data_IF_726046642534
#
_entry.id   IF_726046642534
#
_cell.length_a   1.000
_cell.length_b   1.000
_cell.length_c   1.000
_cell.angle_alpha   90.00
_cell.angle_beta   90.00
_cell.angle_gamma   90.00
#
_symmetry.space_group_name_H-M   'P 1'
#
loop_
_entity.id
_entity.type
_entity.pdbx_description
1 polymer ?
#
# COMPACT_ATOMS: atom_id res chain seq x y z
N UNK A 1 15.75 -5.49 15.74
CA UNK A 1 14.80 -5.03 15.80
C UNK A 1 13.92 -5.97 15.99
N UNK A 2 12.39 -5.80 16.82
CA UNK A 2 11.16 -6.16 17.37
C UNK A 2 10.34 -5.62 15.89
N UNK A 3 9.63 -7.01 15.64
CA UNK A 3 8.66 -6.16 14.58
C UNK A 3 7.50 -7.21 14.74
N UNK A 4 6.40 -6.33 15.07
CA UNK A 4 4.87 -7.09 15.15
C UNK A 4 3.91 -6.51 14.09
N UNK A 5 3.45 -7.87 13.31
CA UNK A 5 2.76 -7.42 12.09
C UNK A 5 1.44 -8.09 12.68
N UNK A 6 0.23 -7.09 12.33
CA UNK A 6 -0.82 -7.61 12.47
C UNK A 6 -1.57 -7.29 10.95
N UNK A 7 -2.59 -8.05 10.81
CA UNK A 7 -3.69 -8.70 9.89
C UNK A 7 -4.88 -8.68 10.14
N UNK A 8 -5.83 -8.79 9.31
CA UNK A 8 -7.23 -8.53 9.55
C UNK A 8 -7.82 -7.11 10.79
N UNK A 9 -6.61 -6.22 10.86
CA UNK A 9 -7.28 -5.10 11.58
C UNK A 9 -6.81 -4.28 10.28
N UNK A 10 -7.90 -3.03 10.69
CA UNK A 10 -7.22 -1.28 9.87
C UNK A 10 -6.16 -0.78 10.23
N UNK A 11 -5.48 -0.32 9.35
CA UNK A 11 -3.99 0.08 9.37
C UNK A 11 -4.21 1.55 10.48
N UNK A 12 -5.33 2.03 10.99
CA UNK A 12 -5.81 3.40 11.75
C UNK A 12 -6.00 2.47 13.30
N UNK A 13 -6.52 1.12 13.44
CA UNK A 13 -6.57 0.71 14.53
C UNK A 13 -5.03 0.14 14.86
N UNK A 14 -4.40 0.11 14.15
CA UNK A 14 -2.97 -0.85 14.69
C UNK A 14 -2.27 0.44 14.77
N UNK A 15 -2.26 1.47 14.16
CA UNK A 15 -1.61 2.56 14.78
C UNK A 15 -1.66 3.04 16.17
N UNK A 16 -3.07 3.30 16.30
CA UNK A 16 -3.49 3.15 17.95
C UNK A 16 -3.08 2.36 18.89
N UNK A 17 -3.55 1.19 18.05
CA UNK A 17 -2.68 -0.21 19.45
C UNK A 17 -1.08 0.35 19.74
N UNK A 18 -0.32 0.78 18.60
CA UNK A 18 1.08 0.65 18.46
C UNK A 18 1.22 2.11 19.62
N UNK A 19 0.65 3.19 19.35
CA UNK A 19 0.67 3.90 20.40
C UNK A 19 0.58 3.71 22.09
N UNK A 20 -0.51 3.01 22.37
CA UNK A 20 -0.67 2.56 23.55
C UNK A 20 0.20 1.41 24.34
N UNK A 21 0.83 0.79 23.29
CA UNK A 21 1.48 -0.54 23.77
C UNK A 21 2.87 -0.85 23.71
N UNK A 22 4.01 0.20 22.86
CA UNK A 22 4.94 0.27 22.57
C UNK A 22 5.69 -0.01 23.93
N UNK A 23 5.24 0.99 24.97
CA UNK A 23 6.00 1.00 25.89
C UNK A 23 6.11 -0.18 26.90
N UNK A 24 4.92 -0.82 26.87
CA UNK A 24 4.27 -1.93 27.75
C UNK A 24 5.31 -3.49 27.30
N UNK A 25 5.57 -3.38 26.09
CA UNK A 25 6.31 -4.26 25.56
C UNK A 25 7.32 -4.14 25.43
N UNK A 26 8.11 -3.21 25.40
CA UNK A 26 9.38 -2.84 25.50
C UNK A 26 10.05 -3.04 26.90
N UNK A 27 9.35 -2.86 28.11
CA UNK A 27 9.28 -3.65 29.33
C UNK A 27 9.46 -5.12 29.37
N UNK A 28 8.34 -5.59 28.50
CA UNK A 28 8.00 -6.80 28.69
C UNK A 28 9.24 -7.54 27.65
N UNK A 29 9.47 -7.18 27.26
CA UNK A 29 11.12 -7.74 25.73
C UNK A 29 11.85 -7.17 26.46
N UNK A 30 12.21 -6.56 27.73
CA UNK A 30 13.39 -6.17 28.48
C UNK A 30 14.43 -5.22 27.48
N UNK A 31 13.72 -4.09 26.44
CA UNK A 31 14.45 -3.92 25.63
C UNK A 31 13.47 -2.09 25.89
N UNK A 32 14.66 -0.84 24.49
CA UNK A 32 13.96 0.38 24.56
C UNK A 32 12.32 -0.07 23.25
N UNK A 33 11.84 1.24 23.46
CA UNK A 33 10.49 0.97 22.66
C UNK A 33 11.51 1.56 21.56
N UNK A 34 12.54 2.06 20.90
CA UNK A 34 12.91 1.90 19.92
C UNK A 34 13.41 0.53 18.53
N UNK A 35 13.99 -0.45 19.40
CA UNK A 35 13.41 -1.31 19.06
C UNK A 35 12.62 -2.25 18.59
N UNK A 36 11.56 -1.51 19.00
CA UNK A 36 9.71 -2.15 18.56
C UNK A 36 9.41 -1.39 17.21
N UNK A 37 8.91 -1.87 16.38
CA UNK A 37 7.94 -1.17 15.26
C UNK A 37 6.70 -2.18 15.21
N UNK A 38 5.64 -1.74 14.51
CA UNK A 38 3.97 -2.56 14.40
C UNK A 38 4.31 -2.54 12.80
N UNK A 39 3.85 -3.20 12.05
CA UNK A 39 3.90 -3.46 10.47
C UNK A 39 2.15 -3.42 10.69
N UNK A 40 0.87 -2.40 9.63
CA UNK A 40 -0.52 -2.44 10.01
C UNK A 40 0.00 -3.57 8.11
N UNK A 41 -1.04 -4.10 8.18
CA UNK A 41 -0.72 -4.68 6.73
C UNK A 41 -2.54 -4.75 6.14
N UNK A 42 -2.49 -4.31 4.99
CA UNK A 42 -3.84 -3.67 4.16
C UNK A 42 -4.19 -4.90 3.48
N UNK A 43 -3.74 -6.00 3.68
CA UNK A 43 -4.35 -7.23 3.67
C UNK A 43 -5.33 -8.20 4.06
N UNK A 44 -6.28 -8.17 3.20
CA UNK A 44 -7.42 -8.92 4.06
C UNK A 44 -7.38 -10.46 4.50
N UNK A 45 -8.18 -11.08 5.21
CA UNK A 45 -8.31 -12.50 6.15
C UNK A 45 -9.31 -12.72 5.01
N UNK A 46 -9.60 -13.96 4.55
CA UNK A 46 -10.79 -14.35 4.10
C UNK A 46 -10.95 -16.34 4.61
N UNK A 47 -11.87 -16.39 5.11
CA UNK A 47 -12.73 -17.37 5.33
C UNK A 47 -13.53 -17.63 4.20
N UNK A 48 -13.52 -18.89 3.67
CA UNK A 48 -14.68 -19.83 2.56
C UNK A 48 -15.03 -18.24 1.74
N UNK A 49 -14.35 -17.23 1.24
CA UNK A 49 -14.65 -16.43 0.45
C UNK A 49 -15.45 -15.11 1.40
N UNK A 50 -15.32 -15.18 2.77
CA UNK A 50 -15.88 -13.73 3.35
C UNK A 50 -15.20 -13.60 4.10
N UNK A 51 -14.75 -11.82 3.96
CA UNK A 51 -13.49 -11.27 5.02
C UNK A 51 -13.77 -10.99 6.36
N UNK A 52 -12.77 -11.55 6.76
CA UNK A 52 -12.59 -11.71 8.59
C UNK A 52 -12.28 -10.05 9.12
N UNK A 53 -12.24 -9.26 8.60
CA UNK A 53 -11.61 -7.81 9.21
C UNK A 53 -12.47 -7.47 10.67
N UNK A 54 -11.57 -7.36 11.55
CA UNK A 54 -12.16 -6.92 13.10
C UNK A 54 -12.62 -8.67 13.70
N UNK A 55 -12.99 -9.37 12.70
CA UNK A 55 -13.57 -11.03 13.16
C UNK A 55 -11.81 -11.08 13.41
N UNK A 56 -11.08 -11.94 13.19
CA UNK A 56 -9.87 -12.64 12.92
C UNK A 56 -8.72 -11.24 12.69
N UNK A 57 -8.05 -11.73 13.74
CA UNK A 57 -6.88 -11.12 14.10
C UNK A 57 -5.49 -12.11 13.84
N UNK A 58 -4.35 -12.12 12.75
CA UNK A 58 -3.36 -12.93 12.76
C UNK A 58 -2.43 -11.78 13.09
N UNK A 59 -1.27 -12.53 13.79
CA UNK A 59 -0.15 -11.81 14.42
C UNK A 59 1.07 -12.63 14.43
N UNK A 60 2.07 -12.06 13.69
CA UNK A 60 3.30 -12.26 13.53
C UNK A 60 4.19 -11.58 14.48
N UNK A 61 4.77 -12.19 15.19
CA UNK A 61 5.95 -11.11 16.36
C UNK A 61 7.62 -11.79 15.50
N UNK A 62 8.19 -11.06 15.09
CA UNK A 62 9.26 -11.35 14.42
C UNK A 62 10.85 -10.78 15.34
N UNK A 63 11.25 -11.87 16.10
CA UNK A 63 12.06 -11.45 16.95
C UNK A 63 13.86 -11.99 16.99
N UNK A 64 14.59 -11.19 17.46
CA UNK A 64 15.66 -12.17 17.68
C UNK A 64 15.61 -13.24 18.85
N UNK A 65 16.56 -14.23 18.98
CA UNK A 65 16.38 -15.85 19.46
C UNK A 65 16.74 -15.21 20.92
N UNK A 66 17.40 -14.32 21.55
CA UNK A 66 17.52 -13.87 22.69
C UNK A 66 16.09 -13.79 23.25
N UNK A 67 14.76 -13.16 22.72
CA UNK A 67 13.64 -13.12 23.52
C UNK A 67 13.01 -14.41 23.56
N UNK A 68 13.39 -15.37 22.81
CA UNK A 68 11.88 -16.44 23.32
C UNK A 68 11.76 -17.02 24.51
N UNK A 69 13.18 -16.61 25.36
CA UNK A 69 12.01 -17.44 27.10
C UNK A 69 11.16 -16.02 27.46
N UNK A 70 11.41 -15.12 26.64
CA UNK A 70 9.93 -14.31 26.87
C UNK A 70 8.65 -13.81 26.18
N UNK A 71 8.77 -14.86 25.49
CA UNK A 71 7.48 -14.79 24.60
C UNK A 71 6.22 -15.36 25.34
N UNK A 72 6.15 -16.38 26.02
CA UNK A 72 4.86 -16.45 26.63
C UNK A 72 4.04 -15.20 27.42
N UNK A 73 4.81 -14.10 28.38
CA UNK A 73 4.54 -12.73 28.88
C UNK A 73 4.00 -12.72 27.75
N UNK A 74 4.79 -11.85 27.20
CA UNK A 74 4.43 -11.26 25.91
C UNK A 74 2.70 -11.46 25.06
N UNK A 75 3.24 -13.11 24.44
CA UNK A 75 1.57 -13.40 23.84
C UNK A 75 0.68 -13.54 24.84
N UNK A 76 0.85 -13.48 26.04
CA UNK A 76 -0.77 -13.27 27.32
C UNK A 76 -1.14 -12.03 26.88
N UNK A 77 0.16 -11.08 27.14
CA UNK A 77 -0.30 -9.40 27.20
C UNK A 77 -0.71 -8.95 25.96
N UNK A 78 -0.35 -9.67 24.63
CA UNK A 78 -1.27 -9.05 23.23
C UNK A 78 -2.19 -10.10 23.04
N UNK A 79 -2.68 -10.96 23.80
CA UNK A 79 -3.80 -11.60 23.49
C UNK A 79 -4.63 -10.95 24.08
N UNK A 80 -4.77 -11.01 25.30
CA UNK A 80 -5.26 -10.38 26.42
C UNK A 80 -5.69 -8.44 25.64
N UNK A 81 -4.92 -7.95 24.77
CA UNK A 81 -4.64 -6.77 24.73
C UNK A 81 -5.56 -6.54 23.24
N UNK A 82 -5.13 -7.37 22.34
CA UNK A 82 -5.51 -7.65 21.00
C UNK A 82 -7.27 -8.13 20.60
N UNK A 83 -8.04 -8.59 21.90
CA UNK A 83 -9.34 -8.98 22.12
C UNK A 83 -10.11 -8.09 22.12
N UNK A 84 -9.51 -6.92 22.56
CA UNK A 84 -10.45 -4.91 22.61
C UNK A 84 -10.62 -4.98 21.09
N UNK A 85 -9.69 -5.70 20.10
CA UNK A 85 -10.21 -4.78 18.38
C UNK A 85 -10.57 -5.61 17.61
N UNK A 86 -10.58 -7.06 18.09
CA UNK A 86 -10.95 -8.23 17.10
C UNK A 86 -11.18 -9.53 17.77
N UNK A 87 -12.70 -10.34 17.91
CA UNK A 87 -12.91 -11.33 18.38
C UNK A 87 -12.30 -12.48 18.71
N UNK A 88 -11.22 -12.51 17.57
CA UNK A 88 -10.17 -13.66 17.72
C UNK A 88 -8.80 -13.64 17.25
N UNK A 89 -8.26 -13.66 18.03
CA UNK A 89 -6.48 -13.66 17.70
C UNK A 89 -5.91 -14.44 18.12
N UNK A 90 -5.02 -14.95 16.72
CA UNK A 90 -3.65 -15.94 16.60
C UNK A 90 -2.49 -15.51 16.81
N UNK A 91 -1.44 -15.76 17.40
CA UNK A 91 -0.23 -15.27 17.63
C UNK A 91 0.60 -16.45 17.24
N UNK A 92 1.47 -15.97 16.36
CA UNK A 92 2.59 -16.86 15.98
C UNK A 92 4.41 -15.95 16.54
N UNK A 93 4.95 -16.85 16.75
CA UNK A 93 6.47 -16.02 17.02
C UNK A 93 7.35 -16.28 15.74
N UNK A 94 8.27 -15.86 14.74
CA UNK A 94 9.09 -15.96 14.46
C UNK A 94 11.01 -15.62 14.57
N UNK A 95 11.60 -16.62 15.31
CA UNK A 95 12.43 -16.01 15.80
C UNK A 95 13.51 -16.14 14.80
N UNK A 96 15.00 -15.37 14.75
CA UNK A 96 15.88 -15.35 14.01
C UNK A 96 17.25 -14.90 14.88
N UNK A 97 18.66 -15.78 14.40
CA UNK A 97 19.82 -15.96 15.08
C UNK A 97 19.87 -14.25 14.89
N UNK A 98 20.74 -13.58 15.74
CA UNK A 98 21.19 -12.17 15.58
C UNK A 98 22.34 -11.55 14.49
N UNK A 99 22.80 -12.79 14.07
CA UNK A 99 23.61 -12.73 13.02
C UNK A 99 22.77 -12.71 11.38
N UNK A 100 21.87 -12.83 11.59
CA UNK A 100 21.27 -12.84 10.38
C UNK A 100 20.28 -11.57 10.22
N UNK A 101 20.24 -10.33 11.15
CA UNK A 101 20.26 -8.75 11.30
C UNK A 101 21.22 -7.90 11.00
N UNK A 102 20.64 -7.39 9.63
CA UNK A 102 22.03 -6.10 9.29
C UNK A 102 20.89 -4.90 9.21
N UNK A 103 21.39 -3.84 9.87
CA UNK A 103 21.04 -2.51 10.00
C UNK A 103 21.90 -1.21 9.76
N UNK A 104 21.55 -0.41 8.98
CA UNK A 104 21.82 0.70 8.42
C UNK A 104 20.99 1.90 9.27
N UNK A 105 21.10 2.59 10.45
CA UNK A 105 20.75 3.52 10.61
C UNK A 105 21.40 5.31 10.36
N UNK A 106 20.38 6.18 10.13
CA UNK A 106 21.40 6.77 9.60
C UNK A 106 20.84 8.21 10.77
N UNK A 107 22.37 8.20 11.67
CA UNK A 107 22.27 9.11 12.54
C UNK A 107 22.33 10.34 12.90
N UNK A 108 21.91 11.16 11.27
CA UNK A 108 21.79 12.81 11.61
C UNK A 108 20.44 12.64 11.28
N UNK A 109 19.34 11.67 11.37
CA UNK A 109 17.80 11.52 11.66
C UNK A 109 17.65 10.42 13.00
N UNK A 110 15.89 10.74 13.56
CA UNK A 110 15.49 9.97 14.81
C UNK A 110 15.51 9.24 13.92
N UNK A 111 15.24 7.75 14.74
CA UNK A 111 14.82 6.29 14.04
C UNK A 111 12.99 6.25 13.52
N UNK A 112 12.68 7.05 14.31
CA UNK A 112 11.08 6.91 13.92
C UNK A 112 10.87 8.45 14.07
N UNK A 113 9.31 8.90 12.62
CA UNK A 113 9.27 9.91 13.16
C UNK A 113 7.73 9.88 14.44
N UNK A 114 8.09 10.74 15.41
CA UNK A 114 6.94 10.65 16.31
C UNK A 114 6.37 12.25 16.21
N UNK A 115 5.22 12.10 17.19
CA UNK A 115 4.50 13.84 16.89
C UNK A 115 5.25 14.78 17.21
N UNK A 116 6.09 15.51 18.24
CA UNK A 116 7.06 15.97 18.74
C UNK A 116 8.05 16.42 17.46
N UNK A 117 8.30 15.66 16.42
CA UNK A 117 9.53 15.95 15.08
C UNK A 117 8.48 15.82 13.97
N UNK A 118 7.22 15.82 13.81
CA UNK A 118 6.54 16.28 12.74
C UNK A 118 6.75 17.59 12.74
N UNK A 119 6.92 17.77 11.05
CA UNK A 119 6.58 19.43 10.78
C UNK A 119 5.13 19.76 9.77
N UNK A 120 4.42 20.10 10.70
CA UNK A 120 3.46 20.36 9.90
C UNK A 120 3.43 21.38 9.02
N UNK A 121 3.74 20.89 7.76
CA UNK A 121 3.20 22.05 6.88
C UNK A 121 2.35 22.32 6.95
N UNK A 122 2.01 23.78 7.28
CA UNK A 122 0.57 24.54 6.88
C UNK A 122 0.54 24.86 5.52
N UNK A 123 -0.23 24.40 5.34
CA UNK A 123 -0.91 24.00 4.02
C UNK A 123 -0.81 25.82 3.74
N UNK A 124 -0.12 26.35 2.48
CA UNK A 124 -0.27 27.70 2.40
C UNK A 124 -1.63 27.95 1.55
N UNK A 125 -2.60 28.95 1.79
CA UNK A 125 -3.73 29.26 1.12
C UNK A 125 -3.16 29.72 0.02
N UNK A 126 -2.11 29.57 -0.27
CA UNK A 126 -2.07 29.89 -1.64
C UNK A 126 -2.16 28.78 -2.98
N UNK A 127 -2.16 27.56 -2.62
CA UNK A 127 -2.33 26.40 -2.92
C UNK A 127 -3.76 25.74 -3.45
N UNK A 128 -5.47 26.87 -3.17
CA UNK A 128 -6.38 26.81 -3.29
C UNK A 128 -6.76 27.71 -4.53
N UNK A 129 -5.81 27.69 -5.07
CA UNK A 129 -5.83 28.61 -6.46
C UNK A 129 -5.50 27.95 -7.57
N UNK A 130 -5.11 27.11 -7.44
CA UNK A 130 -4.54 26.00 -8.55
C UNK A 130 -5.44 25.29 -8.75
N UNK A 131 -6.58 24.95 -8.12
CA UNK A 131 -7.53 23.81 -8.44
C UNK A 131 -9.12 24.32 -9.12
N UNK A 132 -9.25 25.73 -8.81
CA UNK A 132 -10.25 26.59 -9.35
C UNK A 132 -10.65 26.30 -10.72
N UNK A 133 -9.69 25.98 -11.17
CA UNK A 133 -10.21 25.44 -13.18
C UNK A 133 -10.68 23.88 -12.83
N UNK A 134 -11.77 23.52 -13.72
CA UNK A 134 -11.61 22.32 -14.36
C UNK A 134 -10.73 21.69 -14.91
N UNK A 135 -9.74 21.20 -14.54
CA UNK A 135 -8.65 20.45 -15.18
C UNK A 135 -8.95 19.62 -16.64
N UNK A 136 -10.26 19.56 -17.12
CA UNK A 136 -10.89 18.75 -17.96
C UNK A 136 -11.56 19.86 -18.94
N UNK A 137 -11.57 21.04 -18.37
CA UNK A 137 -12.19 22.18 -19.08
C UNK A 137 -10.70 22.68 -20.73
N UNK A 138 -11.75 22.18 -21.44
CA UNK A 138 -10.45 22.17 -23.21
C UNK A 138 -9.97 21.02 -23.43
N UNK A 139 -10.17 19.92 -22.74
CA UNK A 139 -10.02 18.85 -22.89
C UNK A 139 -10.43 18.14 -24.32
N UNK A 140 -11.66 18.43 -23.91
CA UNK A 140 -12.75 17.80 -25.37
C UNK A 140 -12.86 18.80 -26.78
N UNK A 141 -11.96 19.72 -26.42
CA UNK A 141 -12.06 20.43 -27.55
C UNK A 141 -10.17 20.06 -28.25
N UNK A 142 -9.15 19.77 -26.70
CA UNK A 142 -7.92 19.17 -27.44
C UNK A 142 -7.87 17.68 -28.16
N UNK A 143 -8.90 17.33 -27.70
CA UNK A 143 -9.72 15.57 -28.05
C UNK A 143 -10.18 15.31 -29.66
N UNK A 144 -10.99 16.61 -29.19
CA UNK A 144 -11.42 16.51 -31.26
C UNK A 144 -10.66 17.10 -31.91
N UNK A 145 -9.86 18.00 -31.85
CA UNK A 145 -8.45 18.11 -32.44
C UNK A 145 -7.58 17.28 -32.84
N UNK A 146 -7.53 16.35 -31.84
CA UNK A 146 -6.49 15.54 -31.63
C UNK A 146 -7.05 13.95 -32.88
N UNK A 147 -8.28 14.24 -32.71
CA UNK A 147 -9.47 13.18 -33.75
C UNK A 147 -8.94 13.59 -35.35
N UNK A 148 -9.63 14.94 -35.31
CA UNK A 148 -9.48 15.59 -36.74
C UNK A 148 -8.13 15.36 -37.26
N UNK A 149 -7.40 15.64 -36.86
CA UNK A 149 -6.29 15.93 -37.01
C UNK A 149 -5.43 14.03 -37.37
N UNK A 150 -5.57 13.39 -36.96
CA UNK A 150 -5.38 11.68 -36.34
C UNK A 150 -6.13 11.00 -37.91
N UNK A 151 -7.11 11.91 -38.46
CA UNK A 151 -8.06 11.38 -39.64
C UNK A 151 -7.40 11.72 -41.28
N UNK A 152 -6.38 12.32 -41.19
CA UNK A 152 -5.84 12.92 -42.80
C UNK A 152 -5.14 11.83 -43.33
N UNK A 153 -5.07 10.16 -42.66
CA UNK A 153 -4.19 9.74 -43.95
C UNK A 153 -4.85 9.79 -45.16
N UNK A 154 -3.75 10.61 -45.70
CA UNK A 154 -3.86 10.24 -46.88
C UNK A 154 -3.57 8.95 -47.90
N UNK A 155 -4.48 7.98 -47.68
CA UNK A 155 -4.53 6.80 -48.44
C UNK A 155 -4.40 7.24 -49.73
N UNK A 156 -3.01 6.76 -50.36
CA UNK A 156 -2.62 7.20 -52.07
C UNK A 156 -3.51 6.31 -52.82
N UNK A 157 -4.25 5.72 -52.61
CA UNK A 157 -5.41 4.79 -53.61
C UNK A 157 -6.18 5.69 -53.91
N UNK A 158 -5.85 6.12 -55.56
CA UNK A 158 -7.17 6.31 -56.21
C UNK A 158 -8.10 5.56 -56.19
N UNK A 159 -9.51 6.10 -55.73
CA UNK A 159 -10.72 5.56 -55.44
C UNK A 159 -11.14 5.22 -56.31
N UNK A 160 -11.19 5.82 -58.05
CA UNK A 160 -11.81 5.03 -58.95
C UNK A 160 -11.68 3.93 -59.63
N UNK A 161 -10.92 3.25 -58.75
CA UNK A 161 -10.77 1.02 -59.45
C UNK A 161 -10.57 0.44 -58.34
N UNK A 162 -10.88 0.23 -57.11
CA UNK A 162 -11.27 -0.37 -56.60
C UNK A 162 -11.97 -1.47 -56.78
N UNK A 163 -11.93 -2.66 -57.42
CA UNK A 163 -12.86 -4.05 -57.38
C UNK A 163 -12.33 -4.53 -55.91
N UNK A 164 -13.83 -5.12 -55.30
CA UNK A 164 -13.88 -5.60 -54.65
C UNK A 164 -13.12 -6.62 -53.97
N UNK A 165 -11.96 -7.17 -55.03
CA UNK A 165 -10.98 -8.75 -55.20
C UNK A 165 -9.77 -8.27 -55.02
N UNK A 166 -9.51 -7.23 -55.60
CA UNK A 166 -7.97 -6.65 -55.36
C UNK A 166 -7.23 -5.68 -54.48
N UNK A 167 -7.63 -5.46 -53.07
CA UNK A 167 -6.66 -4.85 -52.40
C UNK A 167 -5.95 -5.43 -51.79
N UNK A 168 -5.02 -5.22 -52.11
CA UNK A 168 -3.31 -5.59 -51.13
C UNK A 168 -3.18 -5.03 -50.64
N UNK A 169 -3.31 -5.06 -49.02
CA UNK A 169 -3.22 -3.95 -48.09
C UNK A 169 -2.67 -5.05 -46.90
N UNK A 170 -1.38 -4.95 -47.06
CA UNK A 170 -0.52 -6.09 -45.92
C UNK A 170 -0.44 -5.32 -44.78
N UNK A 171 -1.21 -4.37 -44.00
CA UNK A 171 -0.95 -3.77 -42.96
C UNK A 171 -2.70 -3.67 -42.52
N UNK A 172 -2.41 -3.57 -41.11
CA UNK A 172 -3.45 -4.46 -39.69
C UNK A 172 -4.63 -3.19 -39.69
N UNK A 173 -3.76 -1.80 -40.63
CA UNK A 173 -4.78 -0.82 -40.36
C UNK A 173 -5.28 -0.19 -41.61
N UNK A 174 -6.02 -0.79 -42.35
CA UNK A 174 -6.61 -0.30 -43.58
C UNK A 174 -7.82 0.28 -43.56
N UNK A 175 -8.14 1.69 -43.40
CA UNK A 175 -9.54 2.38 -43.54
C UNK A 175 -10.77 2.22 -44.31
N UNK A 176 -10.46 0.97 -45.32
CA UNK A 176 -11.75 0.53 -46.36
C UNK A 176 -12.77 -0.10 -45.66
N UNK A 177 -12.57 -0.17 -43.85
CA UNK A 177 -13.68 -0.78 -43.37
C UNK A 177 -14.18 -2.29 -43.75
N UNK A 178 -13.77 -3.28 -44.51
CA UNK A 178 -13.96 -4.74 -44.64
C UNK A 178 -13.70 -5.37 -43.82
N UNK A 179 -14.19 -5.66 -42.57
CA UNK A 179 -14.22 -6.76 -41.39
C UNK A 179 -14.06 -8.38 -42.44
N UNK A 180 -12.98 -8.66 -42.05
CA UNK A 180 -12.91 -10.45 -41.97
C UNK A 180 -13.52 -10.85 -40.84
#
# INVERSE_FOLDING_TARGET
>A
MITIRIYGLDSYAVGHYSKDHTENLAQLFETKEENICFVASDEFVFHKGVEQTSWQALVTVIAPEKYEPLEKQVANYLLKTLTEFSIHVQIVFEYFHGHHEHEFTNKDYPRFIKDDNLVNVEESDDDDELYEGNIFEGMEKKLEEAYNEGHHHECGCDHDHCDEDDCECDDEDCCCGHKH
#
